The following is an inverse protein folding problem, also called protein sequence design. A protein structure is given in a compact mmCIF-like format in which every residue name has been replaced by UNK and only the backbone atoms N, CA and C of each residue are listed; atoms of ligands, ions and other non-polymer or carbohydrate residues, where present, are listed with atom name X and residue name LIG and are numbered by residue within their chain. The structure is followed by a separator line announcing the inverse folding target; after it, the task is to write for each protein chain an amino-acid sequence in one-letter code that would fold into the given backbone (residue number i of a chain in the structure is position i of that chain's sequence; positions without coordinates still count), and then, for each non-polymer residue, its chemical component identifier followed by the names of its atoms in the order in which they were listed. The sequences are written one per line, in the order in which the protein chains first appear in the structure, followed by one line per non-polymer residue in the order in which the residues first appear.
data_IF_752710628546
#
_entry.id   IF_752710628546
#
_cell.length_a   1.000
_cell.length_b   1.000
_cell.length_c   1.000
_cell.angle_alpha   90.00
_cell.angle_beta   90.00
_cell.angle_gamma   90.00
#
_symmetry.space_group_name_H-M   'P 1'
#
loop_
_entity.id
_entity.type
_entity.pdbx_description
1 polymer ?
#
# COMPACT_ATOMS: atom_id res chain seq x y z
N UNK A 1 -4.38 -12.55 -2.35
CA UNK A 1 -5.17 -12.17 -3.67
C UNK A 1 -5.79 -11.04 -3.05
N UNK A 2 -5.95 -10.10 -3.24
CA UNK A 2 -6.51 -8.77 -3.18
C UNK A 2 -8.10 -9.06 -3.16
N UNK A 3 -8.62 -7.74 -2.54
CA UNK A 3 -10.31 -7.67 -2.97
C UNK A 3 -10.77 -7.55 -4.23
N UNK A 4 -11.57 -8.54 -4.49
CA UNK A 4 -12.20 -8.32 -5.98
C UNK A 4 -13.41 -7.81 -6.00
N UNK A 5 -14.22 -7.35 -6.83
CA UNK A 5 -15.39 -6.76 -6.73
C UNK A 5 -16.28 -8.35 -7.42
N UNK A 6 -17.85 -8.29 -6.20
CA UNK A 6 -18.59 -9.19 -6.54
C UNK A 6 -19.23 -8.76 -7.61
N UNK A 7 -19.56 -9.98 -8.62
CA UNK A 7 -20.04 -10.42 -9.56
C UNK A 7 -21.56 -9.39 -10.22
N UNK A 8 -22.51 -9.23 -8.91
CA UNK A 8 -23.38 -8.24 -8.94
C UNK A 8 -23.20 -7.14 -9.54
N UNK A 9 -21.68 -6.22 -9.14
CA UNK A 9 -21.34 -4.91 -9.42
C UNK A 9 -20.81 -4.92 -10.41
N UNK A 10 -20.46 -6.02 -11.13
CA UNK A 10 -20.17 -5.47 -12.67
C UNK A 10 -20.57 -4.95 -13.58
N UNK A 11 -21.64 -4.85 -13.97
CA UNK A 11 -22.41 -4.26 -14.39
C UNK A 11 -23.00 -2.72 -13.86
N UNK A 12 -22.79 -2.78 -13.05
CA UNK A 12 -22.96 -1.02 -12.25
C UNK A 12 -21.42 -0.42 -12.59
N UNK A 13 -20.70 -1.05 -12.31
CA UNK A 13 -19.29 -0.65 -12.99
C UNK A 13 -19.18 -0.15 -13.96
N UNK A 14 -19.76 -1.03 -15.11
CA UNK A 14 -19.98 -0.67 -16.44
C UNK A 14 -20.41 0.34 -16.86
N UNK A 15 -21.44 0.94 -16.40
CA UNK A 15 -22.32 2.13 -16.21
C UNK A 15 -21.27 3.52 -16.11
N UNK A 16 -20.56 3.02 -15.19
CA UNK A 16 -19.65 4.38 -14.86
C UNK A 16 -18.80 4.55 -15.51
N UNK A 17 -18.02 3.29 -16.75
CA UNK A 17 -17.34 3.79 -17.30
C UNK A 17 -15.62 3.31 -16.43
N UNK A 18 -15.84 3.08 -15.55
CA UNK A 18 -14.30 2.45 -15.04
C UNK A 18 -14.09 1.24 -15.51
N UNK A 19 -12.70 0.70 -14.85
CA UNK A 19 -11.89 -0.56 -14.48
C UNK A 19 -11.89 -0.66 -13.40
N UNK A 20 -11.94 -2.24 -13.07
CA UNK A 20 -11.53 -2.24 -12.12
C UNK A 20 -10.14 -2.10 -11.55
N UNK A 21 -9.39 -1.82 -10.32
CA UNK A 21 -8.29 -1.96 -10.35
C UNK A 21 -7.45 -2.83 -9.75
N UNK A 22 -6.46 -3.68 -10.86
CA UNK A 22 -5.37 -4.46 -10.78
C UNK A 22 -4.43 -5.15 -9.42
N UNK A 23 -4.27 -3.73 -8.93
CA UNK A 23 -3.57 -3.42 -7.47
C UNK A 23 -3.95 -4.49 -6.49
N UNK A 24 -2.71 -5.72 -5.74
CA UNK A 24 -3.14 -6.44 -4.84
C UNK A 24 -2.69 -5.79 -3.58
N UNK A 25 -3.71 -5.34 -2.72
CA UNK A 25 -3.15 -4.77 -1.66
C UNK A 25 -2.63 -5.63 -0.49
N UNK A 26 -3.27 -7.09 -0.86
CA UNK A 26 -2.47 -8.21 -0.10
C UNK A 26 -1.01 -8.05 -0.27
N UNK A 27 -0.48 -7.84 -1.23
CA UNK A 27 0.70 -8.65 -1.98
C UNK A 27 1.68 -7.12 -1.19
N UNK A 28 1.25 -5.85 -1.56
CA UNK A 28 1.90 -4.38 -1.17
C UNK A 28 1.93 -5.02 0.69
N UNK A 29 1.34 -5.39 1.04
CA UNK A 29 1.43 -5.66 2.28
C UNK A 29 2.09 -6.56 2.69
N UNK A 30 2.08 -7.58 2.26
CA UNK A 30 3.12 -8.72 1.92
C UNK A 30 4.49 -8.49 1.69
N UNK A 31 4.89 -7.52 0.79
CA UNK A 31 6.50 -6.99 0.68
C UNK A 31 6.43 -6.07 1.47
N UNK A 32 5.60 -5.20 2.16
CA UNK A 32 6.48 -4.30 3.45
C UNK A 32 6.66 -4.98 4.54
N UNK A 33 6.04 -5.98 4.78
CA UNK A 33 6.63 -6.53 5.95
C UNK A 33 7.63 -7.67 5.47
N UNK A 34 8.00 -7.95 4.52
CA UNK A 34 9.54 -8.62 3.81
C UNK A 34 10.47 -7.61 4.04
N UNK A 35 10.34 -6.29 3.76
CA UNK A 35 11.11 -5.54 3.46
C UNK A 35 11.44 -5.21 5.18
N UNK A 36 10.20 -4.77 6.49
CA UNK A 36 10.64 -4.75 7.93
C UNK A 36 11.07 -5.86 8.35
N UNK A 37 10.79 -7.42 7.69
CA UNK A 37 11.22 -8.30 8.70
C UNK A 37 13.18 -8.93 7.83
N UNK A 38 13.80 -7.91 6.66
CA UNK A 38 14.57 -7.85 5.80
C UNK A 38 15.84 -6.97 6.86
N UNK A 39 14.91 -5.76 7.46
CA UNK A 39 15.71 -4.53 8.07
C UNK A 39 16.08 -5.69 9.55
N UNK A 40 15.36 -6.15 10.13
CA UNK A 40 15.54 -6.89 11.20
C UNK A 40 16.59 -8.09 11.04
N UNK A 41 16.52 -8.78 10.42
CA UNK A 41 17.70 -9.73 9.80
C UNK A 41 19.19 -9.14 9.39
N UNK A 42 19.35 -7.48 8.67
CA UNK A 42 20.09 -7.16 8.60
C UNK A 42 20.98 -6.30 10.19
N UNK A 43 20.26 -6.33 10.98
CA UNK A 43 20.15 -6.02 12.36
C UNK A 43 20.69 -6.57 13.07
N UNK A 44 20.46 -8.00 12.99
CA UNK A 44 21.09 -8.97 13.76
C UNK A 44 22.30 -9.66 13.02
N UNK A 45 22.30 -9.70 11.94
CA UNK A 45 24.03 -9.68 11.45
C UNK A 45 24.88 -8.75 11.84
N UNK A 46 24.13 -7.29 11.64
CA UNK A 46 25.06 -6.21 11.81
C UNK A 46 25.49 -6.20 13.42
N UNK A 47 24.91 -7.11 14.30
CA UNK A 47 25.22 -7.30 16.20
C UNK A 47 26.05 -8.44 16.24
N UNK A 48 25.61 -8.96 15.20
CA UNK A 48 26.84 -10.42 15.47
C UNK A 48 27.82 -10.37 14.80
N UNK A 49 27.95 -9.70 13.65
CA UNK A 49 29.31 -8.61 13.47
C UNK A 49 30.02 -7.93 13.82
N UNK A 50 29.28 -6.71 14.65
CA UNK A 50 30.16 -6.09 15.68
C UNK A 50 30.84 -6.55 17.15
N UNK A 51 29.96 -7.66 17.50
CA UNK A 51 30.08 -8.23 18.46
C UNK A 51 31.56 -9.30 18.46
N UNK A 52 31.59 -10.09 16.99
CA UNK A 52 32.72 -11.09 16.84
C UNK A 52 34.22 -10.10 16.65
N UNK A 53 34.11 -8.47 15.91
CA UNK A 53 34.77 -7.30 16.03
C UNK A 53 35.60 -7.17 17.07
N UNK A 54 34.54 -6.96 18.14
CA UNK A 54 34.57 -6.55 19.26
C UNK A 54 35.51 -7.33 20.35
N UNK A 55 35.78 -8.95 19.89
CA UNK A 55 36.53 -9.70 20.66
C UNK A 55 37.76 -9.83 20.34
N UNK A 56 37.74 -9.83 18.67
CA UNK A 56 39.33 -9.79 18.10
C UNK A 56 40.27 -8.59 19.01
N UNK A 57 39.43 -7.54 19.21
CA UNK A 57 40.48 -6.00 19.96
C UNK A 57 40.41 -6.17 21.56
N UNK A 58 39.09 -7.26 22.24
CA UNK A 58 39.05 -7.22 23.37
C UNK A 58 40.31 -8.62 23.86
N UNK A 59 40.62 -9.32 23.05
CA UNK A 59 41.60 -10.60 23.49
C UNK A 59 42.87 -10.25 22.65
N UNK A 60 43.20 -9.63 21.66
CA UNK A 60 44.50 -8.92 21.29
C UNK A 60 44.98 -7.80 21.21
N UNK A 61 45.76 -7.79 21.29
CA UNK A 61 46.58 -6.18 21.76
C UNK A 61 48.13 -5.94 20.98
N UNK A 62 47.89 -4.66 19.80
CA UNK A 62 48.91 -4.23 19.07
C UNK A 62 47.99 -3.27 18.07
N UNK A 63 49.19 -3.05 17.32
CA UNK A 63 49.35 -2.08 16.50
C UNK A 63 48.11 -1.94 15.50
N UNK A 64 48.18 -3.23 14.89
CA UNK A 64 47.31 -3.78 14.02
C UNK A 64 45.80 -3.94 14.50
N UNK A 65 45.68 -4.57 15.68
CA UNK A 65 44.60 -4.54 16.69
C UNK A 65 43.69 -3.17 16.48
N UNK A 66 44.72 -2.22 16.68
CA UNK A 66 43.82 -0.86 16.99
C UNK A 66 43.35 0.19 15.69
N UNK A 67 44.37 0.12 14.36
CA UNK A 67 44.15 -0.24 13.41
C UNK A 67 42.74 -0.49 12.42
N UNK A 68 42.38 -1.66 12.99
CA UNK A 68 41.32 -2.95 13.01
C UNK A 68 39.94 -2.03 13.36
N UNK A 69 40.39 -1.79 14.64
CA UNK A 69 39.28 -1.04 15.59
C UNK A 69 38.89 -0.01 15.26
N UNK A 70 39.66 0.99 14.40
CA UNK A 70 39.92 2.57 13.90
C UNK A 70 39.06 2.27 12.75
N UNK A 71 39.43 1.23 11.65
CA UNK A 71 38.72 0.92 10.67
C UNK A 71 37.19 0.61 11.08
N UNK A 72 36.71 -0.44 12.10
CA UNK A 72 35.64 -0.95 11.78
C UNK A 72 34.36 0.26 12.27
N UNK A 73 35.15 1.16 13.24
CA UNK A 73 34.11 2.25 13.44
C UNK A 73 34.36 3.58 12.54
N UNK A 74 34.76 3.39 11.11
CA UNK A 74 34.90 4.59 10.44
C UNK A 74 33.46 4.66 9.48
N UNK A 75 33.20 6.17 9.62
CA UNK A 75 31.69 6.20 8.72
C UNK A 75 31.70 6.22 7.32
N UNK A 76 32.57 5.42 6.74
CA UNK A 76 32.32 4.60 5.12
C UNK A 76 32.92 3.20 5.31
N UNK A 77 32.96 2.58 5.65
CA UNK A 77 33.25 1.20 6.35
C UNK A 77 31.93 0.44 6.08
N UNK A 78 32.07 -1.26 5.88
CA UNK A 78 30.57 -2.11 5.91
C UNK A 78 29.79 -2.30 6.94
N UNK A 79 30.57 -1.80 8.11
CA UNK A 79 29.36 -2.20 9.59
C UNK A 79 28.29 -0.95 9.34
N UNK A 80 29.01 -0.04 9.10
CA UNK A 80 28.08 1.36 9.38
C UNK A 80 27.21 1.39 8.16
N UNK A 81 27.57 1.07 6.85
CA UNK A 81 26.69 0.53 5.71
C UNK A 81 25.43 0.18 5.77
N UNK A 82 25.34 -1.35 6.85
CA UNK A 82 25.01 -2.66 7.46
C UNK A 82 24.14 -1.44 8.46
N UNK A 83 24.30 -0.65 9.13
CA UNK A 83 23.04 -0.07 10.41
C UNK A 83 22.48 1.36 9.67
N UNK A 84 23.04 1.88 8.16
CA UNK A 84 22.50 2.75 7.64
C UNK A 84 21.51 2.12 6.70
N UNK A 85 21.34 0.89 6.33
CA UNK A 85 20.06 0.36 5.72
C UNK A 85 19.35 -0.18 5.99
N UNK A 86 19.62 -0.06 7.76
CA UNK A 86 17.72 -0.70 8.43
C UNK A 86 17.13 0.35 8.17
N UNK A 87 17.58 1.52 8.61
CA UNK A 87 16.34 2.09 8.69
C UNK A 87 15.70 2.58 7.39
N UNK A 88 16.01 2.24 6.17
CA UNK A 88 15.92 2.56 4.69
C UNK A 88 14.62 1.64 4.98
N UNK A 89 14.93 0.18 5.06
CA UNK A 89 14.45 -0.97 4.65
C UNK A 89 13.27 -0.71 5.38
N UNK A 90 13.17 -0.05 7.04
CA UNK A 90 12.02 -0.07 7.67
C UNK A 90 10.94 0.89 6.60
N UNK A 91 11.53 2.14 6.42
CA UNK A 91 10.80 3.30 5.85
C UNK A 91 9.87 2.75 4.63
N UNK A 92 11.12 2.23 3.56
CA UNK A 92 10.14 1.48 2.06
C UNK A 92 9.37 0.38 2.66
N UNK A 93 9.36 -0.16 4.23
CA UNK A 93 8.43 -1.24 4.15
C UNK A 93 6.91 -0.49 4.85
N UNK A 94 6.90 0.48 5.48
CA UNK A 94 6.08 1.20 5.88
C UNK A 94 5.42 1.63 4.77
N UNK A 95 6.06 2.60 3.47
CA UNK A 95 5.18 2.95 2.58
C UNK A 95 4.42 1.82 2.23
N UNK A 96 5.17 0.70 1.73
CA UNK A 96 4.36 -0.48 0.91
C UNK A 96 3.04 -0.83 1.55
N UNK A 97 3.23 -0.74 2.87
CA UNK A 97 2.27 -1.28 4.07
C UNK A 97 0.93 0.10 3.79
N UNK A 98 1.61 1.41 4.46
CA UNK A 98 0.51 2.39 4.09
C UNK A 98 -0.12 2.41 2.58
N UNK A 99 0.63 2.12 1.55
CA UNK A 99 -0.16 2.16 0.28
C UNK A 99 -1.10 0.67 0.03
N UNK A 100 -0.85 -0.24 0.58
CA UNK A 100 -1.53 -1.36 0.99
C UNK A 100 -2.73 -0.96 1.30
N UNK A 101 -3.17 -0.18 2.51
CA UNK A 101 -3.95 0.68 3.30
C UNK A 101 -4.75 1.02 2.33
N UNK A 102 -4.21 1.90 2.13
CA UNK A 102 -4.96 3.30 0.88
C UNK A 102 -5.63 2.45 -0.39
N UNK A 103 -5.06 1.32 -1.25
CA UNK A 103 -5.73 0.72 -1.95
C UNK A 103 -6.73 -0.03 -1.68
N UNK A 104 -6.46 -0.44 -0.28
CA UNK A 104 -7.59 -1.33 0.09
C UNK A 104 -9.09 -0.66 0.32
N UNK A 105 -8.65 0.65 1.25
CA UNK A 105 -9.89 1.74 1.36
C UNK A 105 -10.47 2.24 -0.10
N UNK A 106 -9.70 2.42 -1.39
CA UNK A 106 -10.38 2.26 -2.48
C UNK A 106 -11.53 1.63 -2.85
N UNK A 107 -10.76 0.27 -2.74
CA UNK A 107 -11.51 -0.82 -3.62
C UNK A 107 -12.88 -0.83 -2.43
N UNK A 108 -12.99 -0.44 -1.20
CA UNK A 108 -13.75 -0.54 -0.44
C UNK A 108 -15.10 0.04 -0.57
N UNK A 109 -14.18 1.55 -0.98
CA UNK A 109 -15.14 2.87 -1.40
C UNK A 109 -15.82 2.69 -2.83
N UNK A 110 -15.47 2.08 -3.25
CA UNK A 110 -15.95 1.74 -4.95
C UNK A 110 -17.13 0.81 -4.83
N UNK A 111 -16.89 0.06 -3.93
CA UNK A 111 -17.65 -0.60 -4.28
C UNK A 111 -18.85 -0.39 -3.20
N UNK A 112 -18.60 0.49 -2.29
CA UNK A 112 -20.13 1.15 -1.67
C UNK A 112 -20.66 1.77 -2.36
N UNK A 113 -20.02 2.35 -3.37
CA UNK A 113 -20.19 3.67 -4.28
C UNK A 113 -21.34 2.65 -5.55
N UNK A 114 -20.80 1.84 -5.98
CA UNK A 114 -21.42 1.15 -6.89
C UNK A 114 -22.84 0.23 -6.59
N UNK A 115 -22.73 -0.43 -5.29
CA UNK A 115 -24.06 -0.83 -4.58
C UNK A 115 -24.81 0.62 -4.47
N UNK A 116 -24.49 1.38 -3.85
CA UNK A 116 -25.44 2.58 -3.38
C UNK A 116 -26.39 2.81 -5.36
N UNK A 117 -25.53 2.88 -6.56
CA UNK A 117 -25.59 3.13 -7.50
C UNK A 117 -26.61 1.88 -8.22
N UNK A 118 -26.16 0.62 -8.03
CA UNK A 118 -27.23 -0.41 -8.13
C UNK A 118 -28.24 -0.55 -7.52
N UNK A 119 -28.87 -0.05 -6.24
CA UNK A 119 -30.10 0.00 -5.69
C UNK A 119 -30.32 1.34 -6.37
N UNK A 120 -30.29 2.81 -6.77
CA UNK A 120 -30.96 3.77 -6.61
C UNK A 120 -31.78 3.21 -8.23
N UNK A 121 -30.55 2.49 -9.14
CA UNK A 121 -30.94 2.19 -10.62
C UNK A 121 -31.80 0.81 -10.41
N UNK A 122 -31.83 0.08 -9.19
CA UNK A 122 -33.35 -0.30 -8.98
C UNK A 122 -34.40 -0.07 -8.80
N UNK A 123 -34.56 1.10 -7.47
CA UNK A 123 -35.57 1.54 -7.44
C UNK A 123 -36.35 2.62 -8.54
N UNK A 124 -35.34 3.38 -9.73
CA UNK A 124 -35.91 3.78 -10.68
C UNK A 124 -36.58 3.01 -11.43
N UNK A 125 -36.48 2.11 -11.71
CA UNK A 125 -36.78 0.60 -12.61
C UNK A 125 -38.22 0.54 -11.82
N UNK A 126 -38.17 0.03 -10.56
CA UNK A 126 -39.44 -0.44 -9.82
C UNK A 126 -40.69 0.71 -9.38
N UNK A 127 -40.31 1.69 -9.30
CA UNK A 127 -40.99 3.16 -9.67
C UNK A 127 -41.55 3.71 -11.00
N UNK A 128 -41.22 2.74 -11.62
CA UNK A 128 -41.16 3.32 -13.48
C UNK A 128 -42.64 3.45 -13.93
N UNK A 129 -43.38 2.29 -13.51
CA UNK A 129 -45.07 2.28 -13.37
C UNK A 129 -45.57 3.36 -12.68
N UNK A 130 -45.09 3.75 -11.77
CA UNK A 130 -46.35 4.93 -10.92
C UNK A 130 -45.89 5.90 -11.42
N UNK A 131 -44.45 6.34 -12.14
CA UNK A 131 -44.18 7.59 -12.13
C UNK A 131 -44.18 7.54 -14.01
N UNK A 132 -44.77 6.89 -14.54
CA UNK A 132 -44.97 6.66 -16.15
C UNK A 132 -43.70 7.21 -16.93
N UNK A 133 -42.80 5.89 -16.55
CA UNK A 133 -41.54 6.04 -16.67
C UNK A 133 -40.34 7.22 -16.17
N UNK A 134 -40.92 8.41 -15.46
CA UNK A 134 -40.38 9.67 -15.55
C UNK A 134 -38.77 9.06 -14.80
N UNK A 135 -39.03 8.52 -14.01
CA UNK A 135 -37.98 7.70 -12.73
C UNK A 135 -36.75 7.23 -13.62
N UNK A 136 -37.12 7.02 -14.78
CA UNK A 136 -35.74 5.94 -15.78
C UNK A 136 -35.15 7.23 -16.12
N UNK A 137 -35.37 8.42 -16.15
CA UNK A 137 -34.38 9.44 -16.65
C UNK A 137 -33.79 10.15 -15.94
N UNK A 138 -34.01 9.39 -14.58
CA UNK A 138 -32.98 9.77 -13.23
C UNK A 138 -31.50 8.53 -13.37
N UNK A 139 -31.90 7.41 -13.85
CA UNK A 139 -30.55 6.64 -14.40
C UNK A 139 -29.40 7.53 -15.04
N UNK A 140 -29.22 7.97 -15.77
CA UNK A 140 -28.28 8.54 -16.17
C UNK A 140 -27.67 9.41 -15.39
N UNK A 141 -28.08 10.48 -14.60
CA UNK A 141 -27.80 11.45 -13.51
C UNK A 141 -27.56 10.45 -12.49
N UNK A 142 -27.77 9.52 -11.77
CA UNK A 142 -27.13 8.41 -10.92
C UNK A 142 -25.82 8.11 -11.30
N UNK A 143 -25.86 8.05 -12.68
CA UNK A 143 -24.51 7.28 -13.28
C UNK A 143 -22.98 8.48 -13.30
N UNK A 144 -23.78 9.78 -13.99
CA UNK A 144 -22.58 10.48 -14.16
C UNK A 144 -22.51 11.31 -12.41
N UNK A 145 -22.97 11.07 -11.54
CA UNK A 145 -23.00 11.51 -9.96
C UNK A 145 -21.77 10.44 -9.19
N UNK A 146 -22.07 9.24 -9.70
CA UNK A 146 -21.44 8.32 -9.22
C UNK A 146 -20.15 8.04 -9.77
N UNK A 147 -19.83 7.82 -11.08
CA UNK A 147 -18.52 8.47 -11.94
C UNK A 147 -17.47 9.71 -11.19
N UNK A 148 -18.47 11.05 -11.18
CA UNK A 148 -17.18 11.93 -10.35
C UNK A 148 -17.46 11.57 -9.07
N UNK A 149 -17.47 10.80 -8.10
CA UNK A 149 -17.51 10.66 -6.78
C UNK A 149 -16.06 9.71 -6.74
N UNK A 150 -16.60 8.62 -7.71
CA UNK A 150 -15.27 7.43 -8.29
C UNK A 150 -14.04 8.04 -8.89
N UNK A 151 -14.21 9.10 -9.68
CA UNK A 151 -13.06 9.58 -9.98
C UNK A 151 -12.80 10.61 -8.89
N UNK A 152 -12.99 11.32 -8.14
CA UNK A 152 -12.65 12.06 -6.85
C UNK A 152 -12.16 11.30 -6.02
N UNK A 153 -12.68 10.07 -5.96
CA UNK A 153 -11.93 8.88 -4.78
C UNK A 153 -10.38 8.59 -5.68
N UNK A 154 -10.30 8.26 -6.40
CA UNK A 154 -9.19 7.92 -7.29
C UNK A 154 -8.25 8.95 -7.52
N UNK A 155 -8.35 10.26 -7.63
CA UNK A 155 -7.45 11.25 -7.97
C UNK A 155 -7.30 11.49 -6.14
N UNK A 156 -8.29 11.41 -4.72
CA UNK A 156 -7.31 11.54 -3.35
C UNK A 156 -6.21 10.74 -3.37
N UNK A 157 -7.02 9.27 -4.00
CA UNK A 157 -6.04 8.14 -3.59
C UNK A 157 -4.76 8.46 -4.40
N UNK A 158 -4.41 8.97 -5.75
CA UNK A 158 -3.28 9.13 -6.62
C UNK A 158 -2.61 10.05 -5.67
N UNK A 159 -3.21 11.61 -5.10
CA UNK A 159 -2.53 12.56 -3.93
C UNK A 159 -1.92 11.42 -2.95
N UNK A 160 -2.45 10.77 -2.19
CA UNK A 160 -2.27 10.26 -1.15
C UNK A 160 -0.95 8.99 -1.03
N UNK A 161 -0.54 8.88 -2.64
CA UNK A 161 0.33 7.76 -2.67
C UNK A 161 1.59 8.70 -3.18
N UNK A 162 1.42 9.38 -3.96
CA UNK A 162 2.75 10.64 -4.47
C UNK A 162 2.65 11.34 -3.37
N UNK A 163 2.46 11.48 -2.08
CA UNK A 163 2.92 11.96 -0.88
C UNK A 163 3.22 11.50 -0.01
N UNK A 164 3.46 9.93 -0.08
CA UNK A 164 3.63 8.76 0.82
C UNK A 164 5.28 8.40 0.25
#
# INVERSE_FOLDING_TARGET
MGLQLPGELITALGWIGYTWPEADEVKLFEMGQAWIEFAGRIGAAAGEADAAAAQVWTQNVGPAVAAFQKWWGGEQNGPLVLHDSMPAAVLLGAGLIICAAIVLALKIAVIVQLAILAFEVAQAIATAVVTFGASLAEIPIFQVITREIVGALIDQVIGRLLDA
#
